data_IF_542566718999
#
_entry.id   IF_542566718999
#
_cell.length_a   1.000
_cell.length_b   1.000
_cell.length_c   1.000
_cell.angle_alpha   90.00
_cell.angle_beta   90.00
_cell.angle_gamma   90.00
#
_symmetry.space_group_name_H-M   'P 1'
#
loop_
_entity.id
_entity.type
_entity.pdbx_description
1 polymer ?
#
# COMPACT_ATOMS: atom_id res chain seq x y z
N UNK A 1 -30.62 -8.94 -4.38
CA UNK A 1 -30.14 -7.46 -4.69
C UNK A 1 -29.06 -7.26 -4.19
N UNK A 2 -27.91 -8.05 -4.83
CA UNK A 2 -26.34 -8.50 -4.13
C UNK A 2 -25.94 -6.81 -3.52
N UNK A 3 -25.42 -6.84 -1.93
CA UNK A 3 -24.72 -6.05 -1.31
C UNK A 3 -23.62 -5.34 -2.02
N UNK A 4 -23.58 -4.00 -2.56
CA UNK A 4 -22.39 -3.46 -3.15
C UNK A 4 -20.82 -4.30 -2.85
N UNK A 5 -20.53 -5.01 -3.62
CA UNK A 5 -19.32 -5.26 -3.45
C UNK A 5 -18.07 -4.36 -3.03
N UNK A 6 -17.67 -4.02 -2.29
CA UNK A 6 -17.21 -2.87 -1.57
C UNK A 6 -15.98 -3.44 -2.40
N UNK A 7 -15.15 -2.42 -3.75
CA UNK A 7 -14.05 -2.53 -3.91
C UNK A 7 -13.31 -1.85 -3.35
N UNK A 8 -12.07 -2.55 -2.95
CA UNK A 8 -11.21 -1.94 -2.11
C UNK A 8 -10.39 -1.11 -2.50
N UNK A 9 -9.84 0.90 -2.16
CA UNK A 9 -9.64 1.48 -2.59
C UNK A 9 -8.30 1.51 -2.59
N UNK A 10 -7.23 1.53 -3.73
CA UNK A 10 -5.89 1.42 -4.26
C UNK A 10 -5.56 2.88 -3.67
N UNK A 11 -4.19 2.66 -3.70
CA UNK A 11 -2.90 3.92 -3.56
C UNK A 11 -2.29 4.20 -4.33
N UNK A 12 -2.14 5.30 -5.10
CA UNK A 12 -1.69 5.66 -6.12
C UNK A 12 0.05 5.93 -6.07
N UNK A 13 0.57 5.89 -6.76
CA UNK A 13 2.20 6.09 -6.23
C UNK A 13 2.47 7.70 -5.98
N UNK A 14 1.89 8.73 -6.12
CA UNK A 14 1.46 9.78 -5.33
C UNK A 14 1.41 10.23 -4.03
N UNK A 15 0.41 8.88 -4.19
CA UNK A 15 -0.71 9.01 -2.21
C UNK A 15 0.53 8.01 -1.30
N UNK A 16 1.16 6.93 -2.09
CA UNK A 16 2.35 6.31 -1.25
C UNK A 16 3.81 7.26 -1.17
N UNK A 17 4.22 8.09 -2.14
CA UNK A 17 5.53 9.02 -1.49
C UNK A 17 4.57 9.86 -0.74
N UNK A 18 3.48 10.64 -0.86
CA UNK A 18 3.26 11.54 0.38
C UNK A 18 3.24 10.79 1.72
N UNK A 19 2.81 9.40 1.95
CA UNK A 19 3.23 8.93 3.43
C UNK A 19 4.43 8.77 3.35
N UNK A 20 5.65 7.87 2.36
CA UNK A 20 6.91 8.54 2.84
C UNK A 20 7.10 9.66 2.99
N UNK A 21 7.07 10.88 2.56
CA UNK A 21 7.30 12.04 2.69
C UNK A 21 7.38 12.46 4.38
N UNK A 22 6.14 11.75 5.20
CA UNK A 22 6.67 12.07 6.51
C UNK A 22 7.28 11.23 7.44
N UNK A 23 8.12 10.78 6.85
CA UNK A 23 9.39 9.80 7.84
C UNK A 23 10.61 10.87 7.49
N UNK A 24 10.76 11.91 7.05
CA UNK A 24 11.52 12.92 6.58
C UNK A 24 13.03 11.90 6.26
N UNK A 25 13.02 10.94 5.70
CA UNK A 25 14.14 9.97 4.98
C UNK A 25 13.35 9.92 3.76
N UNK A 26 15.34 9.96 2.92
CA UNK A 26 15.21 10.31 1.30
C UNK A 26 15.02 8.81 1.13
N UNK A 27 14.07 9.03 -0.27
CA UNK A 27 14.03 7.92 -0.95
C UNK A 27 14.47 7.22 -1.75
N UNK A 28 14.80 6.18 -1.67
CA UNK A 28 16.04 5.42 -2.35
C UNK A 28 15.80 4.00 -3.37
N UNK A 29 14.23 3.87 -3.73
CA UNK A 29 13.91 3.30 -4.54
C UNK A 29 12.47 3.48 -5.03
N UNK A 30 12.25 4.19 -6.08
CA UNK A 30 10.96 4.90 -6.71
C UNK A 30 10.49 3.88 -7.13
N UNK A 31 10.34 2.64 -7.58
CA UNK A 31 10.00 1.23 -8.26
C UNK A 31 9.10 0.56 -6.97
N UNK A 32 10.09 0.44 -5.89
CA UNK A 32 9.07 0.37 -4.63
C UNK A 32 7.73 0.97 -4.40
N UNK A 33 8.06 2.56 -4.39
CA UNK A 33 6.58 3.10 -4.52
C UNK A 33 6.09 2.83 -5.43
N UNK A 34 6.14 2.52 -6.40
CA UNK A 34 5.08 2.44 -7.80
C UNK A 34 4.36 1.05 -7.74
N UNK A 35 5.88 -0.17 -6.99
CA UNK A 35 5.33 -1.25 -7.01
C UNK A 35 4.20 -1.88 -5.57
N UNK A 36 4.06 -0.86 -4.61
CA UNK A 36 3.44 -0.61 -3.24
C UNK A 36 2.04 -0.01 -3.52
N UNK A 37 1.67 0.82 -4.37
CA UNK A 37 0.89 1.50 -5.18
C UNK A 37 -0.32 0.02 -5.66
N UNK A 38 0.56 -0.10 -6.89
CA UNK A 38 0.40 -1.35 -8.15
C UNK A 38 -0.15 -2.55 -6.98
N UNK A 39 0.32 -2.91 -5.64
CA UNK A 39 -0.05 -3.47 -5.09
C UNK A 39 -1.60 -3.71 -4.43
N UNK A 40 -1.82 -2.36 -3.52
CA UNK A 40 -2.61 -2.00 -3.22
C UNK A 40 -3.98 -2.40 -3.56
N UNK A 41 -4.66 -2.57 -4.53
CA UNK A 41 -5.60 -2.89 -4.91
C UNK A 41 -5.67 -3.56 -6.48
N UNK A 42 -4.61 -4.26 -6.42
CA UNK A 42 -4.09 -5.47 -7.76
C UNK A 42 -5.51 -6.02 -8.01
N UNK A 43 -5.50 -6.44 -9.45
CA UNK A 43 -6.26 -7.36 -9.89
C UNK A 43 -5.98 -7.85 -10.63
N UNK A 44 -6.04 -9.44 -11.38
CA UNK A 44 -5.32 -9.87 -12.70
C UNK A 44 -6.62 -10.85 -13.32
N UNK A 45 -6.82 -10.29 -14.54
CA UNK A 45 -7.87 -11.20 -15.10
C UNK A 45 -9.47 -10.71 -14.74
N UNK A 46 -9.38 -9.56 -13.57
CA UNK A 46 -10.62 -9.18 -13.00
C UNK A 46 -10.51 -9.86 -11.12
N UNK A 47 -9.58 -10.57 -11.27
CA UNK A 47 -9.90 -11.11 -9.58
C UNK A 47 -8.81 -10.94 -8.92
N UNK A 48 -8.98 -9.99 -7.62
CA UNK A 48 -8.51 -9.45 -6.68
C UNK A 48 -7.59 -10.33 -6.23
N UNK A 49 -6.49 -9.48 -6.61
CA UNK A 49 -5.47 -9.83 -5.88
C UNK A 49 -4.98 -10.56 -3.99
N UNK A 50 -5.93 -9.82 -3.51
CA UNK A 50 -6.17 -9.71 -1.94
C UNK A 50 -7.39 -9.93 -1.96
N UNK A 51 -7.76 -11.09 -0.94
CA UNK A 51 -9.71 -11.36 -0.93
C UNK A 51 -9.92 -10.30 0.12
N UNK A 52 -9.46 -9.80 0.81
CA UNK A 52 -10.21 -8.54 1.45
C UNK A 52 -8.35 -7.22 2.21
N UNK A 53 -9.22 -5.94 2.60
CA UNK A 53 -8.24 -4.98 2.84
C UNK A 53 -7.21 -5.41 4.03
N UNK A 54 -6.97 -6.10 5.05
CA UNK A 54 -6.83 -6.91 5.80
C UNK A 54 -5.38 -7.75 5.38
N UNK A 55 -5.55 -8.58 4.26
CA UNK A 55 -4.64 -8.94 3.57
C UNK A 55 -4.16 -8.20 2.74
N UNK A 56 -4.36 -7.36 2.44
CA UNK A 56 -3.72 -6.67 0.90
C UNK A 56 -2.65 -5.66 2.58
N UNK A 57 -3.37 -5.26 3.56
CA UNK A 57 -2.39 -4.55 4.46
C UNK A 57 -1.24 -5.19 4.72
N UNK A 58 -1.48 -6.18 5.34
CA UNK A 58 -0.21 -7.20 5.95
C UNK A 58 0.21 -7.33 4.18
N UNK A 59 0.30 -7.28 3.12
CA UNK A 59 1.01 -7.69 1.50
C UNK A 59 1.88 -6.72 1.38
N UNK A 60 1.36 -5.46 1.84
CA UNK A 60 1.68 -3.86 1.45
C UNK A 60 3.08 -3.69 2.68
N UNK A 61 2.70 -4.21 3.75
CA UNK A 61 3.80 -4.12 4.92
C UNK A 61 5.17 -5.28 4.04
N UNK A 62 5.08 -6.48 4.14
CA UNK A 62 5.71 -7.26 3.72
C UNK A 62 6.38 -6.44 1.98
N UNK A 63 6.02 -6.36 1.43
CA UNK A 63 6.46 -5.78 -0.03
C UNK A 63 7.47 -4.37 0.76
N UNK A 64 7.01 -3.62 1.45
CA UNK A 64 7.78 -2.29 1.80
C UNK A 64 8.85 -2.46 2.32
N UNK A 65 8.89 -3.81 3.53
CA UNK A 65 10.11 -4.08 4.07
C UNK A 65 11.24 -4.93 3.09
N UNK A 66 10.78 -5.54 2.21
CA UNK A 66 11.43 -6.43 0.31
C UNK A 66 11.87 -5.46 0.18
N UNK A 67 11.34 -4.73 -0.71
CA UNK A 67 11.77 -2.88 -1.69
C UNK A 67 12.37 -2.33 -0.47
N UNK A 68 12.34 -2.05 0.38
CA UNK A 68 12.77 -0.91 1.23
C UNK A 68 12.98 0.22 0.79
N UNK A 69 11.91 1.04 0.42
CA UNK A 69 11.77 2.45 -0.68
C UNK A 69 12.84 3.47 -0.16
N UNK A 70 12.71 3.81 1.29
CA UNK A 70 13.91 4.49 2.30
C UNK A 70 14.73 4.29 2.29
N UNK A 71 15.83 5.30 2.99
CA UNK A 71 17.27 4.87 3.10
C UNK A 71 17.32 4.34 4.88
N UNK A 72 16.08 4.84 5.71
CA UNK A 72 15.85 4.03 7.12
C UNK A 72 14.67 3.96 7.08
N UNK A 73 14.69 3.38 8.35
CA UNK A 73 12.80 3.67 8.75
C UNK A 73 12.10 2.69 8.01
N UNK A 74 12.35 2.06 7.16
CA UNK A 74 11.39 0.97 6.27
C UNK A 74 10.40 0.46 6.92
N UNK A 75 10.70 -0.33 8.40
CA UNK A 75 9.45 -1.02 9.63
C UNK A 75 8.73 0.06 9.50
N UNK A 76 8.99 1.55 9.98
CA UNK A 76 8.17 2.52 10.80
C UNK A 76 6.74 2.44 9.25
N UNK A 77 7.76 3.32 8.34
CA UNK A 77 7.27 3.44 7.04
C UNK A 77 6.04 2.23 6.65
N UNK A 78 6.68 0.76 6.76
CA UNK A 78 5.67 -0.18 6.47
C UNK A 78 4.35 -0.10 7.09
N UNK A 79 4.53 0.17 8.78
CA UNK A 79 3.12 -0.19 8.99
C UNK A 79 2.46 1.17 9.24
N UNK A 80 3.17 2.56 8.80
CA UNK A 80 2.43 3.57 8.54
C UNK A 80 1.59 3.43 7.02
N UNK A 81 2.08 2.99 6.12
CA UNK A 81 1.40 2.79 5.13
C UNK A 81 0.35 1.62 5.19
N UNK A 82 0.36 0.73 5.75
CA UNK A 82 -0.61 -0.68 5.88
C UNK A 82 -2.17 0.35 6.94
N UNK A 83 -1.41 1.18 7.84
CA UNK A 83 -2.32 1.97 8.34
C UNK A 83 -3.22 2.69 7.58
N UNK A 84 -2.59 3.65 7.12
CA UNK A 84 -3.09 4.63 5.74
C UNK A 84 -3.96 3.76 4.92
N UNK A 85 -3.47 2.45 4.54
CA UNK A 85 -4.06 1.76 3.59
C UNK A 85 -5.61 1.29 3.97
N UNK A 86 -5.50 0.84 5.57
CA UNK A 86 -6.79 0.43 5.70
C UNK A 86 -8.19 1.69 6.20
N UNK A 87 -6.99 2.91 6.79
CA UNK A 87 -8.23 3.94 7.47
C UNK A 87 -8.66 4.48 5.77
N UNK A 88 -8.25 4.38 4.87
CA UNK A 88 -9.43 4.49 3.89
C UNK A 88 -10.08 3.92 3.08
N UNK A 89 -10.29 2.93 3.50
CA UNK A 89 -11.34 1.66 3.32
C UNK A 89 -12.74 1.49 3.70
N UNK A 90 -12.75 2.70 5.21
CA UNK A 90 -13.20 2.96 6.06
C UNK A 90 -14.19 4.22 6.01
N UNK A 91 -13.85 5.24 5.16
CA UNK A 91 -14.18 6.53 4.50
C UNK A 91 -15.42 6.01 4.04
#
# INVERSE_FOLDING_TARGET
>A
MSPTESVMRGLTPEQVLIIADQLDQPVRNYAGIVALAAASAAQIQGIPVHTDSRRAAAALRELALATAPLRAENDVFAEVLARVFLDIQEI
#
